data_IF_269240566928
#
_entry.id   IF_269240566928
#
_cell.length_a   1.000
_cell.length_b   1.000
_cell.length_c   1.000
_cell.angle_alpha   90.00
_cell.angle_beta   90.00
_cell.angle_gamma   90.00
#
_symmetry.space_group_name_H-M   'P 1'
#
loop_
_entity.id
_entity.type
_entity.pdbx_description
1 polymer ?
#
# COMPACT_ATOMS: atom_id res chain seq x y z
N UNK A 1 -53.52 25.17 -8.47
CA UNK A 1 -53.84 25.26 -9.95
C UNK A 1 -53.37 25.40 -10.87
N UNK A 2 -53.40 24.70 -11.84
CA UNK A 2 -54.89 23.37 -12.07
C UNK A 2 -54.29 22.81 -13.49
N UNK A 3 -54.34 21.62 -12.95
CA UNK A 3 -54.68 20.33 -14.16
C UNK A 3 -53.59 19.97 -15.34
N UNK A 4 -53.55 18.96 -15.73
CA UNK A 4 -54.03 17.61 -16.45
C UNK A 4 -54.63 17.36 -17.51
N UNK A 5 -53.79 16.66 -18.22
CA UNK A 5 -54.78 15.94 -19.79
C UNK A 5 -54.45 14.97 -19.79
N UNK A 6 -55.21 13.83 -19.55
CA UNK A 6 -55.90 13.11 -20.06
C UNK A 6 -55.59 12.60 -22.05
N UNK A 7 -55.11 11.59 -22.05
CA UNK A 7 -56.25 10.27 -21.89
C UNK A 7 -56.73 9.54 -23.34
N UNK A 8 -56.13 9.09 -23.97
CA UNK A 8 -57.50 8.09 -24.78
C UNK A 8 -56.74 6.70 -25.16
N UNK A 9 -57.33 5.74 -25.00
CA UNK A 9 -58.47 4.76 -25.50
C UNK A 9 -58.00 3.83 -26.86
N UNK A 10 -58.44 2.68 -26.69
CA UNK A 10 -59.06 1.39 -26.33
C UNK A 10 -59.43 0.17 -26.43
N UNK A 11 -60.19 -0.26 -25.84
CA UNK A 11 -59.97 -1.54 -25.39
C UNK A 11 -60.99 -2.86 -26.82
N UNK A 12 -60.21 -3.73 -26.85
CA UNK A 12 -60.96 -5.25 -26.98
C UNK A 12 -59.97 -6.33 -26.53
N UNK A 13 -60.72 -7.72 -25.63
CA UNK A 13 -61.77 -7.89 -25.27
C UNK A 13 -62.69 -9.35 -25.90
N UNK A 14 -62.29 -10.20 -26.05
CA UNK A 14 -62.75 -11.43 -25.79
C UNK A 14 -61.88 -12.77 -25.40
N UNK A 15 -61.66 -13.98 -24.79
CA UNK A 15 -62.47 -14.72 -24.22
C UNK A 15 -62.68 -15.96 -25.38
N UNK A 16 -62.36 -16.97 -24.70
CA UNK A 16 -62.21 -18.73 -24.89
C UNK A 16 -61.81 -19.51 -23.71
N UNK A 17 -62.89 -20.57 -23.20
CA UNK A 17 -62.60 -21.49 -22.24
C UNK A 17 -63.10 -22.46 -22.67
N UNK A 18 -62.55 -23.76 -23.19
CA UNK A 18 -63.49 -25.14 -22.29
C UNK A 18 -62.14 -26.13 -22.61
N UNK A 19 -62.36 -27.27 -21.35
CA UNK A 19 -62.14 -28.75 -21.20
C UNK A 19 -61.11 -29.52 -22.15
N UNK A 20 -60.55 -30.05 -21.62
CA UNK A 20 -60.05 -31.07 -21.50
C UNK A 20 -58.77 -31.97 -21.68
N UNK A 21 -58.46 -33.18 -20.43
CA UNK A 21 -58.68 -33.78 -19.82
C UNK A 21 -58.12 -33.78 -18.36
N UNK A 22 -58.00 -34.98 -17.09
CA UNK A 22 -56.89 -35.43 -16.28
C UNK A 22 -56.30 -36.70 -16.78
N UNK A 23 -55.44 -36.70 -16.64
CA UNK A 23 -54.49 -38.42 -16.92
C UNK A 23 -53.28 -37.94 -15.72
N UNK A 24 -53.68 -39.03 -14.40
CA UNK A 24 -52.51 -39.17 -13.48
C UNK A 24 -51.83 -40.28 -14.33
N UNK A 25 -50.25 -40.00 -14.10
CA UNK A 25 -49.50 -40.73 -14.31
C UNK A 25 -47.91 -41.01 -13.73
N UNK A 26 -47.74 -41.25 -12.65
CA UNK A 26 -46.74 -41.30 -12.17
C UNK A 26 -45.48 -41.70 -12.47
N UNK A 27 -44.82 -40.67 -12.83
CA UNK A 27 -43.12 -41.32 -13.50
C UNK A 27 -42.46 -41.20 -11.75
N UNK A 28 -41.88 -42.43 -11.34
CA UNK A 28 -40.84 -42.10 -10.10
C UNK A 28 -39.84 -41.53 -10.55
N UNK A 29 -39.51 -40.62 -10.08
CA UNK A 29 -37.87 -39.81 -10.25
C UNK A 29 -36.92 -41.07 -9.85
N UNK A 30 -36.42 -41.98 -10.46
CA UNK A 30 -35.23 -42.98 -9.76
C UNK A 30 -33.95 -42.03 -10.12
N UNK A 31 -33.51 -41.72 -9.09
CA UNK A 31 -31.90 -40.98 -8.69
C UNK A 31 -31.46 -41.92 -9.46
N UNK A 32 -30.78 -41.49 -10.75
CA UNK A 32 -29.31 -41.89 -11.23
C UNK A 32 -28.75 -42.38 -10.31
N UNK A 33 -27.86 -43.99 -10.54
CA UNK A 33 -27.01 -44.28 -9.76
C UNK A 33 -25.84 -43.94 -10.27
N UNK A 34 -24.94 -43.13 -9.73
CA UNK A 34 -23.29 -43.06 -10.02
C UNK A 34 -22.39 -43.74 -10.69
N UNK A 35 -22.78 -45.26 -10.61
CA UNK A 35 -21.97 -45.88 -10.51
C UNK A 35 -21.69 -46.75 -12.20
N UNK A 36 -22.29 -46.00 -13.28
CA UNK A 36 -22.03 -46.34 -15.03
C UNK A 36 -21.08 -45.85 -14.97
N UNK A 37 -19.76 -46.22 -15.23
CA UNK A 37 -18.63 -45.97 -16.62
C UNK A 37 -16.85 -45.96 -15.98
N UNK A 38 -16.55 -46.12 -14.77
CA UNK A 38 -15.56 -46.57 -14.48
C UNK A 38 -14.33 -47.63 -14.47
N UNK A 39 -13.79 -47.87 -15.38
CA UNK A 39 -12.84 -48.54 -15.94
C UNK A 39 -12.28 -48.99 -14.08
N UNK A 40 -12.57 -49.95 -13.77
CA UNK A 40 -12.32 -50.24 -12.26
C UNK A 40 -10.95 -51.00 -12.53
N UNK A 41 -10.10 -51.31 -13.68
CA UNK A 41 -8.69 -51.73 -13.96
C UNK A 41 -7.93 -50.88 -14.09
N UNK A 42 -7.98 -49.52 -14.14
CA UNK A 42 -6.78 -48.64 -14.66
C UNK A 42 -5.46 -48.83 -13.57
N UNK A 43 -4.19 -49.14 -13.89
CA UNK A 43 -3.16 -49.53 -13.66
C UNK A 43 -2.74 -48.03 -12.46
N UNK A 44 -3.09 -48.28 -11.29
CA UNK A 44 -2.58 -47.20 -10.01
C UNK A 44 -1.30 -46.46 -10.66
N UNK A 45 -1.53 -45.15 -10.36
CA UNK A 45 0.15 -44.68 -10.54
C UNK A 45 1.14 -44.30 -9.19
N UNK A 46 2.28 -44.85 -9.22
CA UNK A 46 3.01 -44.68 -8.06
C UNK A 46 4.62 -43.32 -8.18
N UNK A 47 4.64 -42.56 -9.60
CA UNK A 47 5.13 -41.83 -9.52
C UNK A 47 3.67 -40.39 -10.27
N UNK A 48 4.76 -39.21 -9.32
CA UNK A 48 3.72 -38.34 -8.87
C UNK A 48 3.13 -37.68 -10.22
N UNK A 49 3.67 -37.80 -11.61
CA UNK A 49 2.66 -37.38 -12.72
C UNK A 49 1.59 -37.87 -13.33
N UNK A 50 1.75 -39.41 -12.81
CA UNK A 50 0.56 -40.22 -12.55
C UNK A 50 -0.33 -40.11 -11.96
N UNK A 51 -0.29 -39.69 -10.58
CA UNK A 51 -0.81 -39.48 -9.22
C UNK A 51 -1.38 -38.35 -9.55
N UNK A 52 -1.02 -37.05 -10.15
CA UNK A 52 -1.85 -36.14 -10.36
C UNK A 52 -2.96 -36.16 -11.47
N UNK A 53 -2.80 -37.01 -12.05
CA UNK A 53 -3.57 -37.32 -13.32
C UNK A 53 -4.41 -38.52 -13.26
N UNK A 54 -4.33 -39.24 -11.83
CA UNK A 54 -5.66 -40.41 -11.17
C UNK A 54 -7.06 -39.20 -11.13
N UNK A 55 -7.88 -40.36 -11.50
CA UNK A 55 -9.07 -39.95 -10.69
C UNK A 55 -9.80 -39.99 -9.50
N UNK A 56 -10.42 -39.19 -8.95
CA UNK A 56 -10.87 -39.66 -7.18
C UNK A 56 -11.32 -41.07 -7.13
N UNK A 57 -11.37 -41.53 -6.19
CA UNK A 57 -11.93 -43.30 -6.56
C UNK A 57 -13.18 -42.48 -5.49
N UNK A 58 -14.70 -43.74 -6.04
CA UNK A 58 -15.87 -43.36 -5.27
C UNK A 58 -15.88 -43.19 -3.64
N UNK A 59 -14.69 -43.80 -2.88
CA UNK A 59 -14.63 -43.49 -1.38
C UNK A 59 -13.36 -42.41 -1.39
N UNK A 60 -13.19 -41.03 -1.89
CA UNK A 60 -12.61 -39.85 -1.85
C UNK A 60 -13.28 -38.97 -1.28
N UNK A 61 -12.75 -37.84 -0.66
CA UNK A 61 -13.51 -36.61 0.04
C UNK A 61 -13.68 -37.42 1.64
N UNK A 62 -15.34 -36.43 1.96
CA UNK A 62 -15.70 -35.90 3.44
C UNK A 62 -16.17 -37.18 4.07
N UNK A 63 -17.00 -37.97 3.10
CA UNK A 63 -17.66 -38.68 4.26
C UNK A 63 -17.33 -40.11 3.43
N UNK A 64 -17.41 -40.95 4.27
CA UNK A 64 -17.33 -42.86 3.65
C UNK A 64 -17.51 -43.38 4.79
N UNK A 65 -18.03 -44.24 4.77
CA UNK A 65 -18.71 -45.94 5.88
C UNK A 65 -17.15 -46.67 5.08
N UNK A 66 -16.61 -46.63 6.13
CA UNK A 66 -15.85 -48.09 5.63
C UNK A 66 -15.98 -49.57 5.74
N UNK A 67 -17.13 -49.63 6.34
CA UNK A 67 -18.48 -50.77 6.21
C UNK A 67 -18.37 -50.65 4.73
N UNK A 68 -19.10 -49.96 4.05
CA UNK A 68 -19.26 -50.25 2.38
C UNK A 68 -17.98 -50.13 1.74
N UNK A 69 -16.99 -49.62 1.84
CA UNK A 69 -15.30 -50.02 1.32
C UNK A 69 -15.09 -51.07 1.58
N UNK A 70 -15.22 -51.85 2.56
CA UNK A 70 -14.91 -53.27 2.95
C UNK A 70 -15.37 -54.29 1.98
N UNK A 71 -17.44 -53.98 2.52
CA UNK A 71 -17.67 -54.61 0.86
C UNK A 71 -17.78 -54.43 -0.07
N UNK A 72 -16.89 -53.88 -1.09
CA UNK A 72 -16.20 -53.43 -1.97
C UNK A 72 -15.10 -54.59 -2.17
N UNK A 73 -14.21 -54.24 -1.22
CA UNK A 73 -12.69 -55.24 -0.47
C UNK A 73 -13.40 -56.72 -0.33
N UNK A 74 -13.99 -57.52 0.18
CA UNK A 74 -14.52 -58.46 0.28
C UNK A 74 -14.74 -59.18 -1.16
N UNK A 75 -14.57 -58.90 -2.22
CA UNK A 75 -15.31 -58.97 -3.41
C UNK A 75 -14.23 -59.47 -4.23
N UNK A 76 -12.96 -58.84 -3.51
CA UNK A 76 -11.69 -59.08 -4.26
C UNK A 76 -10.95 -60.44 -4.16
N UNK A 77 -10.32 -61.13 -5.49
CA UNK A 77 -9.88 -62.45 -4.94
C UNK A 77 -8.86 -62.66 -3.86
N UNK A 78 -8.43 -64.25 -3.56
CA UNK A 78 -7.61 -64.05 -2.53
C UNK A 78 -6.21 -64.48 -3.33
N UNK A 79 -5.39 -64.25 -2.06
CA UNK A 79 -3.81 -64.56 -3.09
C UNK A 79 -3.87 -63.54 -3.59
N UNK A 80 -3.55 -62.18 -3.84
CA UNK A 80 -3.58 -61.09 -4.21
C UNK A 80 -2.12 -60.80 -4.85
N UNK A 81 -1.66 -60.31 -5.67
CA UNK A 81 -0.25 -59.64 -5.67
C UNK A 81 -0.34 -57.88 -5.52
N UNK A 82 0.43 -57.30 -4.44
CA UNK A 82 0.75 -56.49 -4.20
C UNK A 82 0.75 -54.60 -4.51
N UNK A 83 0.66 -55.44 -6.42
CA UNK A 83 -0.01 -53.99 -7.70
C UNK A 83 -1.40 -53.92 -7.98
N UNK A 84 -1.87 -55.25 -7.98
CA UNK A 84 -3.26 -55.64 -8.11
C UNK A 84 -4.15 -55.13 -6.70
N UNK A 85 -3.32 -55.52 -5.77
CA UNK A 85 -4.19 -54.75 -4.45
C UNK A 85 -3.78 -53.21 -4.46
N UNK A 86 -2.84 -52.61 -4.63
CA UNK A 86 -2.19 -51.21 -4.65
C UNK A 86 -3.57 -50.64 -5.48
N UNK A 87 -3.52 -51.38 -6.60
CA UNK A 87 -4.21 -50.62 -8.14
C UNK A 87 -6.09 -50.37 -7.47
N UNK A 88 -6.19 -51.48 -7.23
CA UNK A 88 -7.55 -51.61 -6.10
C UNK A 88 -8.23 -50.62 -5.09
N UNK A 89 -6.62 -50.70 -3.91
CA UNK A 89 -7.17 -49.57 -3.05
C UNK A 89 -7.05 -48.09 -3.53
N UNK A 90 -6.11 -47.94 -3.99
CA UNK A 90 -6.24 -46.36 -4.93
C UNK A 90 -7.24 -46.09 -5.77
N UNK A 91 -7.95 -46.71 -6.55
CA UNK A 91 -9.22 -46.43 -7.92
C UNK A 91 -10.24 -46.30 -6.15
N UNK A 92 -10.46 -47.75 -5.20
CA UNK A 92 -11.12 -47.54 -4.45
C UNK A 92 -11.67 -45.78 -3.65
N UNK A 93 -10.15 -45.24 -2.86
CA UNK A 93 -9.85 -44.01 -1.38
C UNK A 93 -9.42 -43.62 -2.80
N UNK A 94 -8.48 -42.90 -3.26
CA UNK A 94 -7.68 -42.45 -3.78
C UNK A 94 -8.03 -40.78 -3.78
N UNK A 95 -7.59 -39.50 -3.69
CA UNK A 95 -7.84 -38.54 -3.38
C UNK A 95 -8.16 -37.46 -4.48
N UNK A 96 -8.87 -36.58 -4.88
CA UNK A 96 -8.93 -35.39 -6.10
C UNK A 96 -7.27 -34.79 -6.00
N UNK A 97 -6.56 -35.03 -6.29
CA UNK A 97 -4.89 -34.23 -6.68
C UNK A 97 -4.96 -33.30 -8.03
N UNK A 98 -6.20 -34.13 -8.94
CA UNK A 98 -6.21 -33.12 -10.22
C UNK A 98 -6.31 -31.60 -10.18
N UNK A 99 -7.82 -31.30 -9.23
CA UNK A 99 -8.03 -29.98 -8.90
C UNK A 99 -6.93 -29.02 -8.29
N UNK A 100 -6.26 -29.80 -7.44
CA UNK A 100 -5.34 -29.11 -6.52
C UNK A 100 -4.26 -28.98 -7.63
N UNK A 101 -3.69 -29.43 -8.47
CA UNK A 101 -2.58 -29.69 -9.13
C UNK A 101 -2.76 -28.05 -10.34
N UNK A 102 -3.96 -28.34 -10.75
CA UNK A 102 -4.92 -27.35 -11.45
C UNK A 102 -4.75 -25.69 -11.10
N UNK A 103 -5.18 -25.99 -9.37
CA UNK A 103 -5.37 -24.75 -8.93
C UNK A 103 -3.87 -24.02 -8.34
N UNK A 104 -2.40 -25.19 -8.24
CA UNK A 104 -1.44 -24.54 -8.33
C UNK A 104 -0.64 -23.78 -9.35
N UNK A 105 -1.11 -24.67 -10.41
CA UNK A 105 -0.45 -24.35 -12.02
C UNK A 105 -1.05 -22.72 -12.66
N UNK A 106 -2.05 -22.70 -11.77
CA UNK A 106 -2.74 -21.20 -12.19
C UNK A 106 -3.02 -20.33 -11.52
N UNK A 107 -1.65 -20.75 -10.04
CA UNK A 107 -1.50 -19.55 -9.23
C UNK A 107 -0.72 -18.13 -9.41
N UNK A 108 -1.51 -17.17 -9.64
CA UNK A 108 -0.77 -16.13 -10.08
C UNK A 108 -0.66 -14.80 -9.04
N UNK A 109 0.77 -14.54 -8.32
CA UNK A 109 0.80 -13.86 -7.29
C UNK A 109 1.41 -12.52 -7.93
N UNK A 110 0.95 -11.88 -8.89
CA UNK A 110 1.71 -10.82 -8.88
C UNK A 110 0.83 -9.46 -8.82
N UNK A 111 1.36 -8.77 -8.27
CA UNK A 111 0.62 -7.17 -7.80
C UNK A 111 1.01 -6.01 -8.95
N UNK A 112 -0.12 -5.18 -9.07
CA UNK A 112 -0.23 -4.42 -10.17
C UNK A 112 0.40 -3.08 -9.26
N UNK A 113 1.28 -2.44 -9.87
CA UNK A 113 1.73 -1.27 -10.05
C UNK A 113 1.03 -0.13 -11.19
N UNK A 114 0.42 0.81 -10.38
CA UNK A 114 -0.68 2.21 -11.37
C UNK A 114 0.45 2.61 -11.49
N UNK A 115 0.16 4.08 -12.26
CA UNK A 115 1.23 5.22 -12.62
C UNK A 115 1.45 6.25 -11.60
N UNK A 116 2.72 6.67 -11.77
CA UNK A 116 3.08 7.78 -10.96
C UNK A 116 2.95 9.29 -11.58
N UNK A 117 2.21 10.02 -11.06
CA UNK A 117 1.70 11.57 -12.09
C UNK A 117 2.36 12.27 -10.94
N UNK A 118 3.71 12.98 -11.86
CA UNK A 118 4.43 13.95 -11.51
C UNK A 118 3.60 15.50 -11.91
N UNK A 119 2.54 15.58 -11.81
CA UNK A 119 1.56 16.86 -12.39
C UNK A 119 0.22 16.36 -11.54
N UNK A 120 0.15 17.52 -10.84
CA UNK A 120 -1.43 17.81 -10.09
C UNK A 120 -2.17 18.13 -11.20
N UNK A 121 -3.29 16.89 -11.86
CA UNK A 121 -4.59 17.04 -12.51
C UNK A 121 -5.22 17.41 -11.47
N UNK A 122 -6.58 18.02 -12.00
CA UNK A 122 -7.64 18.04 -10.59
C UNK A 122 -8.50 16.75 -10.81
N UNK A 123 -7.47 15.91 -11.25
CA UNK A 123 -8.13 13.81 -10.71
C UNK A 123 -8.19 14.22 -9.41
N UNK A 124 -9.43 13.69 -8.99
CA UNK A 124 -9.89 13.47 -7.57
C UNK A 124 -8.56 12.74 -7.11
N UNK A 125 -7.93 13.18 -5.94
CA UNK A 125 -7.33 12.55 -4.86
C UNK A 125 -8.50 11.97 -4.59
N UNK A 126 -8.36 10.37 -4.42
CA UNK A 126 -9.21 9.25 -3.99
C UNK A 126 -8.60 9.36 -2.33
N UNK A 127 -9.83 9.48 -1.61
CA UNK A 127 -9.84 9.47 -0.17
C UNK A 127 -9.46 7.89 0.41
N UNK A 128 -8.31 7.55 0.58
CA UNK A 128 -7.29 7.12 0.94
C UNK A 128 -6.83 7.33 2.39
N UNK A 129 -8.19 7.11 3.28
CA UNK A 129 -7.54 7.22 4.78
C UNK A 129 -6.82 6.69 5.68
N UNK A 130 -5.85 7.46 6.31
CA UNK A 130 -4.80 7.26 7.58
C UNK A 130 -3.92 5.95 7.13
N UNK A 131 -3.57 5.94 6.09
CA UNK A 131 -1.93 5.20 5.65
C UNK A 131 -1.12 6.57 5.64
N UNK A 132 0.39 5.93 6.35
CA UNK A 132 1.21 7.34 6.72
C UNK A 132 1.84 7.80 5.61
N UNK A 133 0.84 9.12 5.31
CA UNK A 133 1.39 10.10 4.22
C UNK A 133 2.98 10.59 5.09
N UNK A 134 3.89 10.92 4.23
CA UNK A 134 4.82 11.96 4.42
C UNK A 134 4.66 13.72 5.02
N UNK A 135 4.33 13.94 6.52
CA UNK A 135 3.84 15.33 6.93
C UNK A 135 4.81 16.05 6.37
N UNK A 136 4.52 17.29 4.99
CA UNK A 136 5.34 18.48 5.10
C UNK A 136 4.73 19.73 6.09
N UNK A 137 5.86 20.46 6.80
CA UNK A 137 5.67 21.54 7.14
C UNK A 137 6.91 22.64 6.24
N UNK A 138 6.03 24.05 6.36
CA UNK A 138 6.88 24.98 5.56
C UNK A 138 6.95 26.34 6.36
N UNK A 139 8.03 26.63 7.13
CA UNK A 139 7.55 27.81 7.85
C UNK A 139 8.30 29.15 6.91
N UNK A 140 7.72 29.83 6.83
CA UNK A 140 8.38 31.60 6.48
C UNK A 140 9.06 32.29 7.35
N UNK A 141 10.17 32.65 6.81
CA UNK A 141 10.38 33.74 8.03
C UNK A 141 10.44 34.74 7.33
N UNK A 142 9.80 36.04 7.27
CA UNK A 142 9.91 37.39 6.37
C UNK A 142 10.67 38.60 7.48
N UNK A 143 11.52 39.09 6.88
CA UNK A 143 11.86 39.78 7.45
C UNK A 143 11.39 41.78 7.02
N UNK A 144 11.12 42.11 8.11
CA UNK A 144 10.30 43.26 8.15
C UNK A 144 10.63 44.46 8.91
N UNK A 145 12.61 44.18 9.02
CA UNK A 145 13.31 45.61 9.01
C UNK A 145 13.24 46.58 7.79
N UNK A 146 13.40 47.93 8.30
CA UNK A 146 13.34 48.86 7.06
C UNK A 146 13.95 49.45 6.15
N UNK A 147 15.12 48.37 5.95
CA UNK A 147 15.43 48.12 4.74
C UNK A 147 14.19 48.06 3.57
N UNK A 148 13.87 46.89 4.02
CA UNK A 148 12.30 46.57 3.36
C UNK A 148 11.10 47.54 2.81
N UNK A 149 11.52 48.81 3.66
CA UNK A 149 10.47 49.65 2.87
C UNK A 149 11.32 50.63 1.48
N UNK A 150 12.04 50.23 1.29
CA UNK A 150 13.02 50.43 0.24
C UNK A 150 12.30 50.16 -1.29
N UNK A 151 12.82 50.42 -2.63
CA UNK A 151 11.85 50.32 -3.75
C UNK A 151 13.10 50.05 -4.68
N UNK A 152 12.50 48.31 -5.26
CA UNK A 152 12.83 48.18 -6.72
C UNK A 152 12.01 48.32 -8.01
N UNK A 153 12.20 48.62 -8.99
CA UNK A 153 11.69 48.85 -9.82
C UNK A 153 10.62 49.89 -10.30
N UNK A 154 10.30 50.71 -8.78
CA UNK A 154 9.30 51.01 -8.63
C UNK A 154 8.41 50.77 -7.68
N UNK A 155 8.31 49.75 -7.17
CA UNK A 155 7.35 48.68 -6.73
C UNK A 155 8.14 48.74 -4.95
N UNK A 156 7.90 48.43 -3.95
CA UNK A 156 7.93 48.25 -2.41
C UNK A 156 8.86 47.10 -2.23
N UNK A 157 9.95 46.60 -1.63
CA UNK A 157 10.35 45.47 -1.24
C UNK A 157 9.47 44.68 -0.34
N UNK A 158 8.93 45.27 0.51
CA UNK A 158 7.46 44.30 1.30
C UNK A 158 6.87 43.84 0.49
N UNK A 159 6.05 44.63 -0.22
CA UNK A 159 5.26 44.80 -1.35
C UNK A 159 5.71 43.11 -2.21
N UNK A 160 5.95 43.17 -2.78
CA UNK A 160 6.52 42.21 -3.55
C UNK A 160 7.08 40.84 -2.93
N UNK A 161 7.53 41.19 -1.71
CA UNK A 161 7.62 39.79 -0.82
C UNK A 161 6.27 38.96 -0.43
N UNK A 162 5.63 40.15 -0.19
CA UNK A 162 4.06 39.47 0.43
C UNK A 162 3.26 38.95 -1.34
N UNK A 163 3.56 39.57 -2.15
CA UNK A 163 3.20 38.53 -3.23
C UNK A 163 3.85 37.43 -3.81
N UNK A 164 4.91 37.80 -3.20
CA UNK A 164 5.20 36.45 -3.74
C UNK A 164 5.62 35.10 -2.89
N UNK A 165 5.41 35.10 -1.58
CA UNK A 165 4.54 34.56 -0.56
C UNK A 165 3.12 33.89 -0.56
N UNK A 166 2.48 34.64 -0.94
CA UNK A 166 1.07 34.34 -1.04
C UNK A 166 1.20 33.55 -2.23
N UNK A 167 1.37 34.02 -3.22
CA UNK A 167 1.55 33.01 -4.59
C UNK A 167 2.21 31.44 -4.03
N UNK A 168 3.01 31.53 -3.36
CA UNK A 168 3.61 30.07 -2.90
C UNK A 168 3.17 28.86 -2.14
N UNK A 169 2.39 29.76 -1.48
CA UNK A 169 1.47 29.07 -0.36
C UNK A 169 0.13 28.87 -1.06
N UNK A 170 -0.07 29.47 -1.74
CA UNK A 170 -1.47 28.92 -2.19
C UNK A 170 -1.50 27.33 -3.56
N UNK A 171 -0.46 27.22 -3.47
CA UNK A 171 -0.28 26.22 -4.61
C UNK A 171 1.14 24.84 -3.92
N UNK A 172 0.73 24.97 -2.20
CA UNK A 172 1.18 23.72 -1.77
C UNK A 172 0.03 22.33 -1.60
N UNK A 173 0.72 21.24 -0.98
CA UNK A 173 -0.48 20.19 -0.88
C UNK A 173 -1.02 20.41 0.60
N UNK A 174 -2.95 20.32 0.10
CA UNK A 174 -3.47 20.66 1.16
C UNK A 174 -3.46 19.89 2.28
N UNK A 175 -2.62 18.83 2.93
CA UNK A 175 -1.64 18.11 3.61
C UNK A 175 -0.63 18.87 4.41
N UNK A 176 -0.08 19.91 3.80
CA UNK A 176 0.88 20.45 4.63
C UNK A 176 0.35 21.46 5.02
N UNK A 177 1.30 21.41 6.63
CA UNK A 177 1.14 22.68 7.59
C UNK A 177 1.90 23.62 7.35
N UNK A 178 1.70 24.99 7.34
CA UNK A 178 2.21 26.23 6.93
C UNK A 178 2.75 27.21 8.08
N UNK A 179 3.56 27.53 8.72
CA UNK A 179 3.44 28.57 9.50
C UNK A 179 4.03 30.51 9.28
N UNK A 180 4.01 31.31 9.39
CA UNK A 180 4.64 32.12 8.74
C UNK A 180 4.32 33.13 10.11
N UNK A 181 5.82 33.76 10.07
CA UNK A 181 6.79 34.63 11.20
C UNK A 181 7.25 35.63 10.67
N UNK A 182 7.27 36.87 11.41
CA UNK A 182 7.70 37.93 10.88
C UNK A 182 8.92 38.51 11.92
N UNK A 183 10.05 39.45 11.27
CA UNK A 183 10.43 39.82 12.39
C UNK A 183 11.37 41.45 12.32
N UNK A 184 11.57 42.06 12.79
CA UNK A 184 11.67 43.32 12.65
C UNK A 184 10.51 44.41 12.95
N UNK A 185 9.34 43.93 12.36
CA UNK A 185 8.19 44.89 12.24
C UNK A 185 7.83 45.39 13.62
N UNK A 186 8.56 45.37 14.56
CA UNK A 186 8.28 46.91 16.04
C UNK A 186 9.09 47.36 16.22
N UNK A 187 8.97 48.96 16.63
CA UNK A 187 9.56 49.93 16.73
C UNK A 187 9.87 50.94 15.21
N UNK A 188 11.53 50.96 15.35
CA UNK A 188 11.80 51.90 14.43
C UNK A 188 13.15 51.15 13.74
N UNK A 189 13.76 51.60 13.28
CA UNK A 189 15.48 51.85 12.52
C UNK A 189 16.27 52.85 13.31
N UNK A 190 15.31 53.48 14.63
CA UNK A 190 16.35 54.29 15.14
C UNK A 190 17.16 53.40 16.75
N UNK A 191 18.32 53.88 16.94
CA UNK A 191 19.06 53.40 18.27
C UNK A 191 18.12 53.00 19.22
N UNK A 192 17.34 53.89 19.79
CA UNK A 192 16.28 53.98 20.75
C UNK A 192 15.92 52.98 20.79
N UNK A 193 15.13 52.46 19.72
CA UNK A 193 13.95 51.84 19.51
C UNK A 193 14.67 50.03 19.13
N UNK A 194 15.93 50.19 18.86
CA UNK A 194 16.63 48.76 18.57
C UNK A 194 16.41 47.99 19.59
N UNK A 195 16.60 47.83 20.54
CA UNK A 195 15.82 46.75 21.76
C UNK A 195 14.36 46.00 21.54
N UNK A 196 13.33 47.00 21.07
CA UNK A 196 12.16 46.73 21.15
C UNK A 196 12.04 46.12 19.58
N UNK A 197 13.05 46.46 18.95
CA UNK A 197 12.64 45.70 17.32
C UNK A 197 13.66 44.65 17.15
N UNK A 198 14.97 44.23 18.05
CA UNK A 198 15.77 43.07 18.32
C UNK A 198 14.95 42.52 19.57
N UNK A 199 14.09 42.68 19.80
CA UNK A 199 13.31 41.16 20.45
C UNK A 199 11.91 41.23 19.58
N UNK A 200 11.52 42.21 18.50
CA UNK A 200 10.46 41.39 17.85
C UNK A 200 11.06 40.52 16.72
N UNK A 201 10.18 39.37 17.51
CA UNK A 201 9.85 37.78 16.19
C UNK A 201 9.01 37.02 16.55
N UNK A 202 7.69 37.03 15.96
CA UNK A 202 6.50 36.41 16.20
C UNK A 202 6.07 35.82 14.52
N UNK A 203 4.57 34.73 15.68
CA UNK A 203 3.95 33.87 14.36
C UNK A 203 2.70 34.90 14.54
N UNK A 204 2.52 35.04 12.96
CA UNK A 204 1.31 35.89 12.88
C UNK A 204 0.10 34.82 11.58
N UNK A 205 0.59 33.72 11.20
CA UNK A 205 -0.01 32.86 10.80
C UNK A 205 0.30 31.50 11.33
N UNK A 206 -0.64 30.81 12.37
CA UNK A 206 -0.28 29.96 13.05
C UNK A 206 0.03 28.49 12.53
N UNK A 207 1.51 27.25 12.76
CA UNK A 207 1.31 26.61 12.22
C UNK A 207 -0.21 25.58 11.93
N UNK A 208 -0.31 25.20 10.54
CA UNK A 208 -1.27 24.77 10.14
C UNK A 208 -1.72 24.57 8.58
N UNK A 209 -2.63 23.81 8.64
CA UNK A 209 -3.55 23.76 7.05
C UNK A 209 -3.49 25.28 6.19
N UNK A 210 -3.32 25.55 5.00
CA UNK A 210 -3.19 26.73 4.53
C UNK A 210 -4.88 27.30 3.99
N UNK A 211 -5.31 28.92 4.74
CA UNK A 211 -6.40 29.58 4.50
C UNK A 211 -6.25 30.56 4.41
N UNK A 212 -6.63 30.81 2.58
CA UNK A 212 -6.05 31.74 2.36
C UNK A 212 -6.82 33.05 2.66
N UNK A 213 -7.73 33.64 2.88
CA UNK A 213 -8.77 34.68 3.86
C UNK A 213 -7.85 34.90 5.28
N UNK A 214 -7.05 33.94 5.95
CA UNK A 214 -6.11 34.23 7.12
C UNK A 214 -5.00 34.09 6.56
N UNK A 215 -4.40 33.77 6.01
CA UNK A 215 -2.90 34.06 5.56
C UNK A 215 -2.61 35.33 4.97
N UNK A 216 -3.47 35.44 4.01
CA UNK A 216 -3.58 37.15 3.32
C UNK A 216 -3.53 38.46 4.25
N UNK A 217 -4.60 37.70 5.12
CA UNK A 217 -4.66 38.98 6.47
C UNK A 217 -3.82 39.33 7.38
N UNK A 218 -2.96 38.14 7.58
CA UNK A 218 -1.56 38.32 8.51
C UNK A 218 -0.22 38.80 7.54
N UNK A 219 -0.48 39.01 6.37
CA UNK A 219 0.43 39.21 5.52
C UNK A 219 0.34 40.95 5.82
N UNK A 220 -0.97 41.36 5.29
CA UNK A 220 -1.55 42.17 5.07
C UNK A 220 -1.26 43.42 6.48
N UNK A 221 -0.74 42.78 7.36
CA UNK A 221 -0.36 43.66 8.78
C UNK A 221 0.86 43.68 9.37
N UNK A 222 2.07 43.41 8.08
CA UNK A 222 3.29 43.58 7.89
C UNK A 222 3.70 45.05 7.50
N UNK A 223 4.03 45.50 8.40
CA UNK A 223 5.51 47.19 7.64
C UNK A 223 6.78 46.68 8.33
N UNK A 224 7.77 47.53 7.08
CA UNK A 224 8.57 47.17 7.29
C UNK A 224 9.26 48.61 8.32
N UNK A 225 9.68 48.11 9.28
CA UNK A 225 9.73 49.37 10.12
C UNK A 225 11.01 49.33 11.03
N UNK A 226 11.69 47.93 11.36
CA UNK A 226 12.89 48.03 12.48
C UNK A 226 14.10 47.30 12.07
N UNK A 227 14.60 46.65 12.66
CA UNK A 227 16.06 45.82 12.52
C UNK A 227 16.23 44.85 12.59
N UNK A 228 17.04 44.05 11.65
CA UNK A 228 17.06 42.63 11.78
C UNK A 228 17.93 41.55 12.65
N UNK A 229 16.49 40.94 13.69
CA UNK A 229 16.81 39.71 14.73
C UNK A 229 16.57 38.54 13.80
N UNK A 230 17.58 38.12 12.71
CA UNK A 230 17.34 36.98 12.04
C UNK A 230 17.38 35.81 13.16
N UNK A 231 18.80 35.51 14.13
CA UNK A 231 18.78 34.58 14.99
C UNK A 231 18.12 34.60 15.75
N UNK A 232 16.99 35.66 16.54
CA UNK A 232 16.09 35.19 16.91
C UNK A 232 14.74 34.80 16.15
N UNK A 233 14.43 34.88 15.06
CA UNK A 233 13.41 34.23 14.19
C UNK A 233 13.59 32.81 14.25
N UNK A 234 15.09 32.26 13.49
CA UNK A 234 15.31 31.33 13.48
C UNK A 234 15.42 30.18 14.88
N UNK A 235 15.91 30.82 15.72
CA UNK A 235 15.40 30.21 17.08
C UNK A 235 13.54 30.27 17.64
N UNK A 236 13.06 31.26 17.01
CA UNK A 236 11.35 31.21 17.37
C UNK A 236 10.62 29.60 16.16
N UNK A 237 11.67 29.79 14.69
CA UNK A 237 11.04 28.33 14.02
C UNK A 237 11.35 27.20 14.62
N UNK A 238 12.43 27.04 15.36
CA UNK A 238 12.98 25.95 16.08
C UNK A 238 11.94 25.77 16.95
N UNK A 239 11.13 26.28 17.77
CA UNK A 239 10.22 26.25 18.81
C UNK A 239 8.91 25.99 18.21
N UNK A 240 8.40 26.65 16.90
CA UNK A 240 6.96 26.35 16.25
C UNK A 240 7.36 25.02 15.89
N UNK A 241 8.12 24.50 15.24
CA UNK A 241 8.46 22.57 14.20
C UNK A 241 8.99 22.08 15.33
N UNK A 242 9.29 22.11 16.60
CA UNK A 242 9.26 21.49 17.96
C UNK A 242 8.55 20.06 18.27
N UNK A 243 7.70 19.66 17.65
CA UNK A 243 6.70 18.98 17.96
C UNK A 243 6.60 17.78 16.54
N UNK A 244 7.37 18.46 15.35
CA UNK A 244 7.60 18.11 14.24
C UNK A 244 8.44 17.11 14.19
N UNK A 245 8.65 16.06 14.12
CA UNK A 245 9.67 15.09 14.39
C UNK A 245 9.81 13.72 13.73
N UNK A 246 10.60 12.94 13.54
CA UNK A 246 9.71 11.67 12.29
C UNK A 246 10.85 11.50 11.69
N UNK A 247 11.30 10.03 10.63
CA UNK A 247 11.65 9.86 9.40
C UNK A 247 10.54 10.29 8.42
N UNK A 248 8.90 10.00 8.96
CA UNK A 248 8.14 10.26 7.37
C UNK A 248 7.59 11.88 8.10
N UNK A 249 8.34 12.88 8.30
CA UNK A 249 8.45 14.48 8.63
C UNK A 249 9.41 14.93 7.75
N UNK A 250 8.91 16.10 6.84
CA UNK A 250 9.91 17.02 6.48
C UNK A 250 9.39 18.24 6.54
N UNK A 251 10.68 19.11 7.64
CA UNK A 251 10.88 20.56 8.01
C UNK A 251 11.32 20.99 6.78
N UNK A 252 10.91 22.44 6.18
CA UNK A 252 11.40 23.30 5.43
C UNK A 252 10.94 24.80 6.05
N UNK A 253 12.40 25.84 6.14
CA UNK A 253 12.47 26.69 6.66
C UNK A 253 12.07 27.69 5.61
N UNK A 254 11.87 28.62 4.98
CA UNK A 254 12.14 29.84 4.31
C UNK A 254 12.34 31.31 4.71
N UNK A 255 14.01 31.57 4.87
CA UNK A 255 13.85 33.06 5.44
C UNK A 255 13.68 34.18 3.78
N UNK A 256 12.97 35.29 3.88
CA UNK A 256 13.14 36.44 2.60
C UNK A 256 13.45 37.57 3.67
N UNK A 257 14.53 37.87 3.09
CA UNK A 257 15.46 38.74 3.96
C UNK A 257 16.52 40.23 2.56
N UNK A 258 16.27 41.44 2.75
CA UNK A 258 17.01 41.92 2.10
C UNK A 258 18.70 42.54 3.07
N UNK A 259 18.67 42.10 3.92
CA UNK A 259 19.63 42.30 4.99
C UNK A 259 20.68 41.70 6.04
N UNK A 260 21.52 41.27 6.19
CA UNK A 260 22.35 40.73 7.21
C UNK A 260 21.75 40.54 8.39
N UNK A 261 21.97 39.85 9.95
CA UNK A 261 21.84 40.31 11.46
C UNK A 261 22.20 41.03 11.69
N UNK A 262 21.77 42.43 12.01
CA UNK A 262 21.73 43.09 12.89
C UNK A 262 21.64 43.82 14.31
N UNK A 263 20.91 42.42 15.47
CA UNK A 263 20.80 42.53 16.47
C UNK A 263 22.02 42.20 17.08
N UNK A 264 23.08 41.73 16.86
CA UNK A 264 24.12 40.68 17.81
C UNK A 264 23.96 39.19 17.88
N UNK A 265 22.57 38.36 17.21
CA UNK A 265 22.24 36.95 17.29
C UNK A 265 23.60 36.53 16.25
N UNK A 266 23.78 35.05 16.13
CA UNK A 266 24.24 34.16 15.29
C UNK A 266 23.49 33.29 14.44
N UNK A 267 22.54 34.40 13.26
CA UNK A 267 22.44 32.92 12.64
C UNK A 267 22.92 31.91 12.10
N UNK A 268 24.04 31.73 11.34
CA UNK A 268 24.51 30.41 10.97
C UNK A 268 24.57 29.39 12.20
N UNK A 269 25.07 30.14 12.99
CA UNK A 269 24.31 28.71 14.93
C UNK A 269 23.29 28.38 14.54
N UNK A 270 21.80 29.47 14.37
CA UNK A 270 20.54 28.79 14.86
C UNK A 270 20.38 28.00 13.59
N UNK A 271 20.62 28.20 12.34
CA UNK A 271 20.89 27.66 11.15
C UNK A 271 20.69 26.15 11.00
N UNK A 272 21.95 26.02 11.84
CA UNK A 272 22.85 24.75 12.23
C UNK A 272 21.91 24.14 13.21
N UNK A 273 21.59 24.95 14.02
CA UNK A 273 20.69 24.12 15.23
C UNK A 273 19.34 23.99 14.92
N UNK A 274 18.83 24.27 13.41
CA UNK A 274 17.19 23.72 13.27
C UNK A 274 18.09 22.36 12.28
N UNK A 275 18.63 22.49 11.73
CA UNK A 275 19.23 21.36 10.55
C UNK A 275 19.60 20.10 11.28
N UNK A 276 20.25 20.44 12.76
CA UNK A 276 21.44 19.14 13.18
C UNK A 276 20.26 18.98 14.42
N UNK A 277 19.27 19.09 14.51
CA UNK A 277 18.02 18.36 15.92
C UNK A 277 17.15 17.73 14.87
N UNK A 278 16.39 17.44 16.28
CA UNK A 278 15.59 16.17 15.39
C UNK A 278 14.21 16.24 14.47
N UNK A 279 14.13 17.46 14.46
CA UNK A 279 13.27 18.26 13.20
C UNK A 279 13.64 18.12 12.03
N UNK A 280 15.40 17.91 11.91
CA UNK A 280 15.78 18.31 10.65
C UNK A 280 15.68 18.93 9.81
N UNK A 281 15.34 20.34 9.83
CA UNK A 281 14.54 21.42 9.35
C UNK A 281 15.79 21.85 8.01
N UNK A 282 15.31 21.93 6.98
CA UNK A 282 16.24 22.37 5.86
C UNK A 282 16.00 23.53 5.65
N UNK A 283 17.37 24.64 6.14
CA UNK A 283 16.82 26.16 5.75
C UNK A 283 17.26 26.83 4.64
N UNK A 284 16.50 27.46 3.35
CA UNK A 284 16.68 28.08 2.41
C UNK A 284 16.66 29.38 2.63
N UNK A 285 18.19 30.19 1.94
CA UNK A 285 17.46 32.14 1.86
C UNK A 285 17.16 32.47 1.10
N UNK A 286 16.39 33.34 0.87
CA UNK A 286 16.23 34.18 -0.36
C UNK A 286 16.63 35.52 0.07
N UNK A 287 17.67 36.11 -0.48
CA UNK A 287 18.38 37.21 -0.71
C UNK A 287 17.91 38.48 -1.44
N UNK A 288 16.92 39.71 -0.85
CA UNK A 288 16.24 40.29 -2.17
C UNK A 288 17.36 41.69 -2.09
N UNK A 289 17.87 41.88 -3.33
CA UNK A 289 18.41 43.12 -3.31
C UNK A 289 19.21 44.22 -2.50
N UNK A 290 20.65 43.11 -2.55
CA UNK A 290 21.41 43.70 -1.31
C UNK A 290 22.60 43.51 -1.97
N UNK A 291 23.39 43.79 -0.87
CA UNK A 291 24.68 44.49 -1.08
C UNK A 291 25.75 42.75 -0.97
N UNK A 292 27.09 43.27 -1.29
CA UNK A 292 28.21 41.86 -1.31
C UNK A 292 28.51 41.39 0.13
N UNK A 293 28.19 42.10 1.19
CA UNK A 293 28.68 41.23 2.48
C UNK A 293 27.58 40.88 3.17
N UNK A 294 26.53 41.50 2.76
CA UNK A 294 24.43 40.82 3.16
C UNK A 294 24.73 39.45 2.56
N UNK A 295 25.06 39.55 1.22
CA UNK A 295 25.22 38.41 0.36
C UNK A 295 25.25 37.06 1.09
N UNK A 296 26.89 37.11 1.15
CA UNK A 296 27.83 36.22 1.80
C UNK A 296 26.74 35.92 3.46
N UNK A 297 26.87 36.59 4.09
CA UNK A 297 26.52 36.48 5.42
C UNK A 297 25.59 35.81 5.33
N UNK A 298 24.28 35.32 4.42
CA UNK A 298 23.13 34.70 4.40
C UNK A 298 23.46 33.53 3.41
N UNK A 299 24.66 33.77 2.73
CA UNK A 299 25.32 32.62 2.03
C UNK A 299 25.37 31.01 3.18
N UNK A 300 26.18 31.66 3.92
CA UNK A 300 26.66 30.95 5.24
C UNK A 300 25.93 30.69 5.74
N UNK A 301 24.82 31.65 6.36
CA UNK A 301 23.33 31.03 6.84
C UNK A 301 22.47 29.43 6.13
N UNK A 302 22.31 29.81 4.92
CA UNK A 302 21.91 28.39 4.15
C UNK A 302 22.86 27.21 3.89
N UNK A 303 24.27 27.42 4.03
CA UNK A 303 25.06 26.38 4.29
C UNK A 303 24.97 25.69 5.50
N UNK A 304 24.92 26.12 6.92
CA UNK A 304 24.74 25.56 7.85
C UNK A 304 23.40 25.55 8.04
N UNK A 305 22.58 25.85 7.83
CA UNK A 305 20.88 25.27 7.55
C UNK A 305 21.16 23.79 6.65
N UNK A 306 21.68 23.60 5.86
CA UNK A 306 21.41 22.43 4.76
C UNK A 306 20.24 22.62 3.56
N UNK A 307 20.27 24.27 3.32
CA UNK A 307 19.53 24.60 2.07
C UNK A 307 20.27 25.46 1.05
N UNK A 308 19.60 25.79 0.46
CA UNK A 308 20.33 27.06 -0.71
C UNK A 308 19.93 28.24 -0.30
N UNK A 309 21.44 29.45 -0.92
CA UNK A 309 20.70 30.54 -0.97
C UNK A 309 20.94 31.12 -2.37
N UNK A 310 19.96 32.10 -2.67
CA UNK A 310 19.38 32.50 -3.78
C UNK A 310 19.47 34.04 -3.57
N UNK A 311 19.96 34.89 -4.63
CA UNK A 311 20.23 36.02 -5.14
C UNK A 311 19.02 36.68 -5.49
N UNK A 312 18.09 37.34 -5.22
CA UNK A 312 16.75 38.01 -6.32
C UNK A 312 16.84 39.12 -6.29
N UNK A 313 16.31 39.90 -7.49
CA UNK A 313 16.36 41.26 -7.70
C UNK A 313 15.07 41.64 -7.72
N UNK A 314 13.62 40.93 -7.97
CA UNK A 314 12.82 40.87 -7.93
C UNK A 314 11.60 40.23 -7.48
N UNK A 315 10.10 40.89 -6.92
CA UNK A 315 9.22 39.89 -6.89
C UNK A 315 9.02 38.57 -7.54
N UNK A 316 9.56 39.03 -9.01
CA UNK A 316 9.37 38.06 -9.84
C UNK A 316 10.25 36.86 -10.21
N UNK A 317 11.49 37.14 -8.94
CA UNK A 317 12.38 35.97 -8.97
C UNK A 317 12.13 35.61 -7.87
N UNK A 318 11.75 35.83 -6.93
CA UNK A 318 10.98 35.10 -5.60
C UNK A 318 10.55 34.21 -6.05
N UNK A 319 9.15 34.63 -6.69
CA UNK A 319 8.28 33.59 -7.17
C UNK A 319 9.05 32.76 -7.85
N UNK A 320 9.48 33.09 -8.92
CA UNK A 320 10.53 31.60 -9.86
C UNK A 320 11.18 30.94 -8.68
N UNK A 321 11.79 31.44 -7.89
CA UNK A 321 13.00 30.78 -6.85
C UNK A 321 12.41 30.07 -5.89
N UNK A 322 10.64 30.84 -5.73
CA UNK A 322 9.80 29.86 -4.87
C UNK A 322 9.44 28.78 -5.70
N UNK A 323 8.91 28.76 -7.12
CA UNK A 323 8.44 28.07 -7.94
C UNK A 323 9.09 26.26 -8.13
N UNK A 324 10.53 26.93 -8.84
CA UNK A 324 11.22 25.64 -8.82
C UNK A 324 11.80 24.94 -7.32
N UNK A 325 11.74 25.19 -6.63
CA UNK A 325 12.01 24.56 -5.21
C UNK A 325 11.02 24.21 -5.02
N UNK A 326 9.66 24.85 -5.20
CA UNK A 326 8.46 23.63 -4.86
C UNK A 326 8.25 23.01 -5.78
N UNK A 327 8.42 22.63 -6.82
CA UNK A 327 8.52 21.68 -7.78
C UNK A 327 9.42 20.25 -7.10
N UNK A 328 10.61 20.73 -7.07
CA UNK A 328 11.55 19.50 -6.14
C UNK A 328 10.82 19.42 -4.45
N UNK A 329 10.58 19.66 -4.11
CA UNK A 329 9.75 19.78 -2.71
C UNK A 329 8.79 18.85 -2.85
N UNK A 330 7.95 18.91 -3.44
CA UNK A 330 6.08 18.71 -3.64
C UNK A 330 6.88 16.96 -4.54
N UNK A 331 7.56 17.45 -5.54
CA UNK A 331 7.68 15.55 -6.31
C UNK A 331 8.26 14.76 -5.07
N UNK A 332 9.84 15.53 -4.58
CA UNK A 332 10.16 14.29 -3.56
C UNK A 332 8.64 13.72 -2.78
N UNK A 333 8.17 14.52 -2.52
CA UNK A 333 6.54 14.47 -0.99
C UNK A 333 5.83 13.51 -2.14
N UNK A 334 5.59 13.61 -3.18
CA UNK A 334 5.03 13.13 -4.15
C UNK A 334 5.30 11.41 -4.60
N UNK A 335 6.35 11.76 -4.54
CA UNK A 335 6.91 10.00 -4.28
C UNK A 335 7.66 9.03 -3.46
N UNK A 336 7.74 10.17 -2.41
CA UNK A 336 7.59 9.63 -0.83
C UNK A 336 6.02 8.85 -0.60
N UNK A 337 4.80 9.43 -0.98
CA UNK A 337 3.63 9.07 -0.55
C UNK A 337 3.43 8.14 -1.70
N UNK A 338 3.46 7.72 -2.67
CA UNK A 338 3.69 7.19 -3.53
C UNK A 338 3.97 5.63 -3.60
N UNK A 339 5.60 5.79 -2.80
CA UNK A 339 6.12 4.55 -2.18
C UNK A 339 6.21 3.79 -1.12
N UNK A 340 5.52 4.96 -0.01
CA UNK A 340 4.52 4.31 1.23
C UNK A 340 3.06 3.17 0.86
N UNK A 341 2.54 4.40 0.09
CA UNK A 341 0.96 3.23 -0.71
C UNK A 341 1.50 2.08 -0.93
N UNK A 342 2.74 1.98 -1.70
CA UNK A 342 2.51 0.51 -2.72
C UNK A 342 3.41 -0.38 -1.67
N UNK A 343 4.21 0.19 -0.73
CA UNK A 343 5.32 -0.43 0.21
C UNK A 343 3.84 -1.44 1.41
N UNK A 344 3.08 -0.84 1.85
CA UNK A 344 1.80 -0.83 2.50
C UNK A 344 0.79 -1.99 1.94
N UNK A 345 0.76 -1.63 0.56
CA UNK A 345 -0.38 -2.59 -0.56
C UNK A 345 0.01 -3.85 -0.63
N UNK A 346 1.29 -3.84 -1.28
CA UNK A 346 2.66 -5.06 -1.29
C UNK A 346 2.61 -5.56 -0.38
N UNK A 347 2.48 -5.30 1.36
CA UNK A 347 2.58 -6.18 2.13
C UNK A 347 1.36 -6.97 2.45
N UNK A 348 0.24 -6.27 2.43
CA UNK A 348 -1.13 -6.90 2.53
C UNK A 348 -1.64 -7.63 1.25
N UNK A 349 -0.89 -7.56 0.12
CA UNK A 349 -0.84 -8.88 -0.62
C UNK A 349 0.06 -9.97 -0.78
N UNK A 350 0.78 -9.89 -0.26
CA UNK A 350 1.84 -10.74 0.21
C UNK A 350 1.28 -11.94 0.83
N UNK A 351 0.79 -11.07 1.83
CA UNK A 351 0.05 -11.59 3.43
C UNK A 351 -1.32 -12.54 2.85
N UNK A 352 -1.86 -11.79 2.27
CA UNK A 352 -3.41 -12.72 1.69
C UNK A 352 -2.77 -13.71 0.22
N UNK A 353 -1.67 -13.74 -0.14
CA UNK A 353 -1.17 -14.40 -0.89
C UNK A 353 -0.64 -15.82 -0.28
N UNK A 354 0.41 -15.38 0.49
CA UNK A 354 0.86 -16.40 1.57
C UNK A 354 -0.76 -17.56 1.96
N UNK A 355 -1.34 -16.85 2.92
CA UNK A 355 -2.90 -17.46 3.05
C UNK A 355 -3.23 -18.38 1.89
N UNK A 356 -3.33 -17.70 1.25
CA UNK A 356 -3.57 -18.52 -0.16
C UNK A 356 -2.90 -19.81 -0.40
N UNK A 357 -1.70 -19.53 -0.32
CA UNK A 357 -0.56 -20.83 -0.74
C UNK A 357 -0.82 -21.76 0.41
N UNK A 358 -0.89 -21.41 1.49
CA UNK A 358 -1.29 -22.66 2.41
C UNK A 358 -2.39 -23.14 2.43
N UNK A 359 -3.31 -22.69 2.05
CA UNK A 359 -5.10 -23.22 1.77
C UNK A 359 -4.66 -24.00 0.34
N UNK A 360 -4.27 -23.45 -0.63
CA UNK A 360 -3.86 -24.72 -1.84
C UNK A 360 -2.96 -26.06 -1.46
N UNK A 361 -2.34 -25.49 -0.42
CA UNK A 361 -1.06 -26.94 -0.18
C UNK A 361 -1.36 -27.36 1.15
N UNK A 362 -2.74 -26.98 1.43
CA UNK A 362 -2.78 -28.11 3.18
C UNK A 362 -4.42 -28.08 2.69
N UNK A 363 -4.87 -27.38 2.00
CA UNK A 363 -6.47 -28.16 1.57
C UNK A 363 -7.15 -28.80 3.12
N UNK A 364 -7.18 -27.87 4.20
CA UNK A 364 -7.54 -28.66 5.85
C UNK A 364 -8.76 -29.21 5.92
N UNK A 365 -8.79 -30.05 5.45
CA UNK A 365 -10.43 -30.45 6.31
C UNK A 365 -10.71 -30.57 7.99
N UNK A 366 -11.59 -29.37 8.11
CA UNK A 366 -11.97 -29.64 9.52
C UNK A 366 -12.76 -31.13 10.14
N UNK A 367 -12.15 -32.18 10.98
CA UNK A 367 -13.17 -32.66 11.12
C UNK A 367 -13.30 -32.58 12.86
N UNK A 368 -13.86 -32.89 13.15
CA UNK A 368 -14.28 -32.77 15.17
C UNK A 368 -13.43 -32.08 15.97
N UNK A 369 -12.71 -30.86 15.27
CA UNK A 369 -12.01 -29.72 15.45
C UNK A 369 -10.39 -30.03 15.51
N UNK A 370 -10.48 -31.23 14.66
CA UNK A 370 -8.84 -31.27 14.33
C UNK A 370 -8.98 -30.80 12.55
N UNK A 371 -7.39 -30.37 12.02
CA UNK A 371 -7.31 -30.24 10.92
C UNK A 371 -6.47 -31.10 10.39
N UNK A 372 -7.01 -31.87 8.91
CA UNK A 372 -6.26 -33.31 8.40
C UNK A 372 -6.26 -33.13 7.32
N UNK A 373 -5.19 -32.79 6.62
CA UNK A 373 -4.01 -32.55 5.68
C UNK A 373 -4.84 -33.43 4.20
N UNK A 374 -4.95 -33.60 3.10
CA UNK A 374 -5.90 -34.45 1.98
C UNK A 374 -4.66 -35.67 1.69
N UNK A 375 -3.55 -35.85 1.82
CA UNK A 375 -2.65 -36.98 1.53
C UNK A 375 -2.41 -37.49 2.81
N UNK A 376 -2.54 -37.11 3.93
CA UNK A 376 -2.77 -38.15 5.55
C UNK A 376 -3.52 -38.77 5.03
N UNK A 377 -4.79 -38.34 4.84
CA UNK A 377 -6.56 -39.28 5.15
C UNK A 377 -6.27 -40.00 3.87
N UNK A 378 -5.45 -39.81 2.74
CA UNK A 378 -5.55 -40.79 1.74
C UNK A 378 -4.66 -41.99 2.33
N UNK A 379 -3.89 -41.69 2.91
CA UNK A 379 -2.80 -42.58 3.48
C UNK A 379 -3.68 -43.41 4.49
N UNK A 380 -3.79 -42.69 5.40
CA UNK A 380 -5.21 -43.15 6.73
C UNK A 380 -6.12 -44.28 6.27
N UNK A 381 -6.77 -43.63 5.04
CA UNK A 381 -7.39 -45.03 4.08
C UNK A 381 -6.88 -46.18 3.79
N UNK A 382 -6.00 -46.09 3.18
CA UNK A 382 -5.26 -46.99 2.57
C UNK A 382 -4.39 -48.00 2.92
N UNK A 383 -4.31 -47.43 3.88
CA UNK A 383 -3.53 -48.28 5.58
C UNK A 383 -4.71 -49.47 5.62
N UNK A 384 -5.55 -48.58 6.44
CA UNK A 384 -6.61 -48.84 7.04
C UNK A 384 -7.31 -50.53 5.70
N UNK A 385 -7.74 -50.34 4.55
CA UNK A 385 -7.61 -50.60 3.34
C UNK A 385 -6.58 -52.03 3.54
N UNK A 386 -5.44 -51.41 3.30
CA UNK A 386 -4.65 -52.58 3.29
C UNK A 386 -4.76 -53.92 4.43
N UNK A 387 -4.13 -53.45 5.84
CA UNK A 387 -4.91 -53.91 6.61
C UNK A 387 -6.21 -55.03 6.49
N UNK A 388 -7.12 -54.64 6.53
CA UNK A 388 -8.40 -55.21 5.88
C UNK A 388 -7.97 -56.59 5.17
N UNK A 389 -7.67 -55.71 4.23
CA UNK A 389 -7.61 -57.23 3.16
C UNK A 389 -5.98 -58.19 3.85
N UNK A 390 -5.36 -57.74 4.49
CA UNK A 390 -4.71 -58.69 5.67
C UNK A 390 -5.00 -59.40 6.90
N UNK A 391 -5.96 -58.66 7.20
CA UNK A 391 -6.90 -59.53 8.09
C UNK A 391 -7.73 -60.48 7.69
N UNK A 392 -8.52 -60.29 6.28
CA UNK A 392 -9.59 -61.17 5.65
C UNK A 392 -8.88 -62.20 4.61
N UNK A 393 -7.35 -62.12 4.95
CA UNK A 393 -6.49 -63.40 4.08
C UNK A 393 -6.28 -62.96 2.59
N UNK A 394 -6.65 -61.63 2.37
CA UNK A 394 -6.52 -61.91 0.75
C UNK A 394 -5.18 -61.13 0.62
N UNK A 395 -4.15 -60.68 0.86
CA UNK A 395 -2.94 -61.10 1.00
C UNK A 395 -1.86 -61.90 2.04
N UNK A 396 -1.15 -62.24 1.64
CA UNK A 396 0.03 -62.87 2.34
C UNK A 396 0.98 -62.12 2.92
N UNK A 397 2.11 -62.02 3.81
CA UNK A 397 2.87 -61.55 4.68
C UNK A 397 3.80 -60.77 3.11
N UNK A 398 4.24 -61.23 2.13
CA UNK A 398 5.26 -60.85 1.70
C UNK A 398 4.53 -59.90 0.81
N UNK A 399 3.10 -59.96 0.36
CA UNK A 399 2.39 -59.57 -0.39
C UNK A 399 1.76 -57.94 0.19
N UNK A 400 1.54 -58.49 1.55
CA UNK A 400 1.19 -56.99 2.36
C UNK A 400 2.06 -56.39 2.47
N UNK A 401 3.80 -56.98 2.81
CA UNK A 401 4.88 -55.87 3.29
C UNK A 401 5.42 -55.38 1.18
N UNK A 402 4.83 -55.83 0.68
CA UNK A 402 5.34 -55.10 -0.84
C UNK A 402 3.94 -54.07 -0.94
N UNK A 403 3.03 -54.22 -0.68
CA UNK A 403 1.38 -53.10 -0.75
C UNK A 403 2.10 -52.14 0.21
N UNK A 404 2.70 -52.37 1.31
CA UNK A 404 2.82 -51.04 2.41
C UNK A 404 3.86 -50.21 1.82
N UNK A 405 5.02 -50.34 1.51
CA UNK A 405 5.91 -49.91 0.50
C UNK A 405 5.46 -48.92 -0.50
N UNK A 406 4.28 -49.59 -1.36
CA UNK A 406 3.68 -48.78 -2.72
C UNK A 406 3.07 -47.72 -1.68
N UNK A 407 2.27 -47.87 -0.81
CA UNK A 407 1.65 -46.91 -0.19
C UNK A 407 2.26 -45.43 0.23
N UNK A 408 3.39 -46.11 1.03
CA UNK A 408 4.55 -45.08 2.04
C UNK A 408 5.14 -44.51 0.35
N UNK A 409 5.25 -45.03 -0.55
CA UNK A 409 5.93 -44.84 -2.01
C UNK A 409 4.76 -43.06 -2.39
N UNK A 410 3.53 -43.57 -2.25
CA UNK A 410 2.24 -43.09 -2.75
C UNK A 410 2.68 -41.49 -1.77
N UNK A 411 2.75 -41.90 -0.88
CA UNK A 411 2.23 -40.73 0.47
C UNK A 411 3.43 -39.67 0.46
N UNK A 412 4.87 -40.51 -0.09
CA UNK A 412 6.55 -39.78 -0.27
C UNK A 412 6.58 -39.03 -1.00
N UNK A 413 5.82 -38.75 -2.41
CA UNK A 413 5.84 -38.69 -3.30
C UNK A 413 4.20 -37.08 -3.15
N UNK A 414 3.43 -37.29 -2.93
CA UNK A 414 2.25 -36.61 -2.92
C UNK A 414 3.21 -35.53 -1.57
N UNK A 415 3.80 -35.46 -0.69
CA UNK A 415 4.18 -35.16 0.49
C UNK A 415 5.42 -34.13 0.05
N UNK A 416 6.26 -34.89 -0.76
CA UNK A 416 7.35 -33.94 -1.50
C UNK A 416 7.24 -33.32 -2.64
N UNK A 417 6.07 -33.51 -3.28
CA UNK A 417 5.66 -32.61 -4.53
C UNK A 417 5.00 -31.27 -3.26
N UNK A 418 4.17 -31.31 -2.62
CA UNK A 418 3.63 -30.42 -1.71
C UNK A 418 4.59 -29.79 -1.51
N UNK A 419 5.74 -30.07 -0.57
CA UNK A 419 6.96 -29.25 -0.03
C UNK A 419 7.09 -28.76 -0.86
N UNK A 420 7.71 -28.78 -2.31
CA UNK A 420 8.13 -28.28 -3.80
C UNK A 420 7.34 -27.29 -4.33
N UNK A 421 5.83 -27.78 -4.24
CA UNK A 421 4.81 -26.55 -4.72
C UNK A 421 4.86 -25.49 -3.66
N UNK A 422 4.77 -25.62 -2.34
CA UNK A 422 4.87 -24.77 -1.67
C UNK A 422 6.05 -23.61 -1.97
N UNK A 423 7.21 -24.33 -1.56
CA UNK A 423 8.42 -23.58 -1.72
C UNK A 423 8.04 -22.78 -3.18
N UNK A 424 7.92 -23.48 -4.40
CA UNK A 424 8.18 -22.96 -5.64
C UNK A 424 6.91 -21.30 -5.73
N UNK A 425 6.00 -21.56 -4.77
CA UNK A 425 4.86 -20.58 -4.98
C UNK A 425 5.61 -19.25 -4.42
N UNK A 426 5.61 -19.45 -3.08
CA UNK A 426 6.36 -18.46 -2.36
C UNK A 426 7.74 -17.86 -2.99
N UNK A 427 8.71 -18.87 -3.67
CA UNK A 427 9.46 -18.12 -3.94
C UNK A 427 8.80 -16.93 -5.46
N UNK A 428 8.03 -17.46 -5.89
CA UNK A 428 7.36 -16.51 -6.93
C UNK A 428 6.94 -15.46 -6.25
N UNK A 429 6.38 -15.82 -5.24
CA UNK A 429 5.30 -14.36 -4.41
C UNK A 429 6.61 -13.01 -4.12
N UNK A 430 7.74 -14.13 -3.51
CA UNK A 430 8.79 -12.91 -3.32
C UNK A 430 9.33 -12.29 -4.30
N UNK A 431 9.60 -12.96 -5.85
CA UNK A 431 9.92 -12.43 -7.17
C UNK A 431 8.78 -11.03 -6.96
N UNK A 432 7.43 -11.50 -7.25
CA UNK A 432 6.47 -10.58 -7.65
C UNK A 432 6.92 -9.34 -7.08
N UNK A 433 7.12 -9.28 -5.76
CA UNK A 433 6.86 -8.21 -4.77
C UNK A 433 8.28 -7.46 -4.65
N UNK A 434 9.65 -8.29 -5.41
CA UNK A 434 10.61 -7.48 -5.69
C UNK A 434 10.47 -7.01 -7.12
N UNK A 435 9.81 -7.31 -8.07
CA UNK A 435 9.70 -6.64 -9.36
C UNK A 435 8.61 -5.50 -9.31
N UNK A 436 7.48 -5.51 -8.41
CA UNK A 436 6.63 -4.40 -8.02
C UNK A 436 7.37 -3.43 -7.28
N UNK A 437 8.19 -3.80 -6.41
CA UNK A 437 8.82 -2.70 -5.71
C UNK A 437 10.10 -1.57 -6.62
N UNK A 438 10.55 -2.87 -7.81
CA UNK A 438 11.42 -2.45 -8.69
C UNK A 438 10.77 -1.08 -9.16
N UNK A 439 9.34 -1.77 -10.13
CA UNK A 439 8.69 -0.62 -11.04
C UNK A 439 7.98 0.56 -10.18
N UNK A 440 8.26 0.30 -9.00
CA UNK A 440 7.61 1.64 -7.63
C UNK A 440 8.99 2.62 -8.08
N UNK A 441 9.91 2.42 -8.34
CA UNK A 441 11.28 3.36 -8.42
C UNK A 441 11.50 3.95 -9.81
N UNK A 442 11.45 2.74 -10.89
CA UNK A 442 11.31 3.20 -12.21
C UNK A 442 9.95 4.06 -12.75
N UNK A 443 9.03 4.01 -12.18
CA UNK A 443 8.06 4.77 -12.01
C UNK A 443 8.15 6.31 -11.50
N UNK A 444 8.60 6.73 -10.17
CA UNK A 444 9.29 7.65 -9.71
C UNK A 444 10.39 8.63 -10.82
N UNK A 445 11.13 7.66 -11.17
CA UNK A 445 12.57 8.00 -12.03
C UNK A 445 12.01 8.80 -13.51
N UNK A 446 11.37 8.14 -13.78
CA UNK A 446 10.59 8.54 -15.12
C UNK A 446 9.98 9.79 -15.47
#
# INVERSE_FOLDING_TARGET
MVKEDQMMCKKYWLSFLLIVALSLTACSSQAEDPSEGQDKNKKAATEIEGILKQEPGPFSGKEISMDKLHQELDQLPDDMKADEAYTHLVNQVGEDYQSVAKKIENFDPSYQVDGFEKKGGDGKEQADGDKEKKQLHIEILLDASGSMAGKVNGKVKMEEAKEAIEDFVSDVPKDAKISLRVYGHKGSNAQKDKAVSCDSAEVIYPHGAYKKDAFSKALDQVEPTGWTPLAKAMNGAKQDLASETGKDVKNVVYVVSDGKETCGGDPVKEAQKLHKSEIEAVVNIIGFDMDASSRQALKEVAEAGGGFYESVKTGEDILRIFRENREKVMDAHRATNYRNRHTFDMMAHKRAMQEKIDDLVSQLYPQRGTLVIRYDREQERLEKAAQYLEDQGKLNEEESKKLDKLLEKRHTELKNYREKKQKEMNDQLDQAIEQASEQVEENISD
#
